data_IF_354073878868
#
_entry.id   IF_354073878868
#
_cell.length_a   1.000
_cell.length_b   1.000
_cell.length_c   1.000
_cell.angle_alpha   90.00
_cell.angle_beta   90.00
_cell.angle_gamma   90.00
#
_symmetry.space_group_name_H-M   'P 1'
#
loop_
_entity.id
_entity.type
_entity.pdbx_description
1 polymer ?
#
# COMPACT_ATOMS: atom_id res chain seq x y z
N UNK A 1 -4.25 3.00 -1.78
CA UNK A 1 -4.79 1.75 -1.92
C UNK A 1 -5.83 1.07 -2.37
N UNK A 2 -6.83 2.13 -2.67
CA UNK A 2 -8.05 2.32 -2.91
C UNK A 2 -8.40 1.71 -4.48
N UNK A 3 -7.22 2.67 -5.52
CA UNK A 3 -6.80 1.88 -6.76
C UNK A 3 -6.37 0.67 -6.89
N UNK A 4 -5.75 -0.46 -5.80
CA UNK A 4 -5.18 -1.73 -6.17
C UNK A 4 -6.52 -2.48 -5.45
N UNK A 5 -7.60 -2.29 -4.86
CA UNK A 5 -8.65 -2.67 -4.37
C UNK A 5 -9.72 -2.52 -5.78
N UNK A 6 -9.99 -1.83 -6.22
CA UNK A 6 -10.62 -1.55 -7.65
C UNK A 6 -10.18 -2.52 -8.39
N UNK A 7 -8.78 -2.97 -8.91
CA UNK A 7 -8.24 -3.58 -10.02
C UNK A 7 -8.28 -4.63 -9.67
N UNK A 8 -8.75 -5.64 -8.27
CA UNK A 8 -8.41 -6.96 -7.76
C UNK A 8 -10.18 -7.32 -8.02
N UNK A 9 -10.80 -6.19 -7.73
CA UNK A 9 -12.45 -6.14 -8.07
C UNK A 9 -12.71 -6.73 -9.54
N UNK A 10 -12.04 -5.54 -10.88
CA UNK A 10 -12.23 -6.16 -11.81
C UNK A 10 -11.24 -7.13 -12.13
N UNK A 11 -10.64 -7.92 -11.83
CA UNK A 11 -9.97 -9.13 -11.77
C UNK A 11 -11.22 -10.31 -11.55
N UNK A 12 -11.35 -10.05 -10.61
CA UNK A 12 -12.83 -10.84 -10.59
C UNK A 12 -13.87 -10.94 -11.30
N UNK A 13 -14.01 -9.97 -12.24
CA UNK A 13 -15.43 -9.76 -12.97
C UNK A 13 -15.55 -9.67 -14.12
N UNK A 14 -14.34 -9.44 -14.77
CA UNK A 14 -14.01 -9.38 -16.06
C UNK A 14 -13.77 -10.34 -17.13
N UNK A 15 -13.92 -11.67 -16.38
CA UNK A 15 -13.76 -12.82 -17.82
C UNK A 15 -11.93 -12.79 -17.60
N UNK A 16 -11.98 -12.94 -19.13
CA UNK A 16 -10.71 -13.17 -19.86
C UNK A 16 -9.36 -11.96 -19.90
N UNK A 17 -10.00 -10.93 -19.51
CA UNK A 17 -9.60 -9.64 -19.10
C UNK A 17 -9.22 -9.81 -17.59
N UNK A 18 -9.23 -10.91 -16.83
CA UNK A 18 -9.04 -10.34 -15.32
C UNK A 18 -7.53 -10.33 -15.36
N UNK A 19 -6.71 -11.12 -15.93
CA UNK A 19 -5.41 -11.82 -15.91
C UNK A 19 -4.75 -9.95 -15.83
N UNK A 20 -5.14 -8.96 -16.97
CA UNK A 20 -4.24 -7.83 -17.01
C UNK A 20 -4.38 -7.32 -16.12
N UNK A 21 -5.83 -6.94 -15.56
CA UNK A 21 -6.09 -6.34 -14.29
C UNK A 21 -5.46 -6.57 -12.94
N UNK A 22 -5.02 -7.98 -12.68
CA UNK A 22 -4.52 -8.87 -11.69
C UNK A 22 -3.14 -8.52 -11.68
N UNK A 23 -2.68 -8.46 -12.79
CA UNK A 23 -1.15 -8.12 -13.24
C UNK A 23 -0.89 -6.50 -12.91
N UNK A 24 -1.50 -5.84 -13.12
CA UNK A 24 -1.56 -4.50 -12.71
C UNK A 24 -1.73 -3.91 -11.30
N UNK A 25 -2.59 -4.60 -10.79
CA UNK A 25 -2.92 -4.54 -9.13
C UNK A 25 -1.47 -5.05 -8.67
N UNK A 26 -1.11 -6.23 -9.11
CA UNK A 26 0.27 -6.76 -9.16
C UNK A 26 1.36 -5.40 -8.72
N UNK A 27 1.51 -5.01 -9.67
CA UNK A 27 2.45 -3.26 -10.35
C UNK A 27 2.02 -2.60 -9.13
N UNK A 28 1.02 -1.57 -9.05
CA UNK A 28 0.63 -0.71 -8.18
C UNK A 28 0.92 -1.34 -6.31
N UNK A 29 0.61 -2.48 -6.32
CA UNK A 29 0.87 -3.12 -4.74
C UNK A 29 2.51 -2.97 -4.40
N UNK A 30 3.12 -3.28 -5.54
CA UNK A 30 4.88 -3.72 -5.51
C UNK A 30 5.68 -1.92 -5.62
N UNK A 31 4.51 -1.05 -6.16
CA UNK A 31 5.24 0.39 -6.56
C UNK A 31 4.81 1.01 -4.96
N UNK A 32 3.81 0.56 -4.63
CA UNK A 32 3.15 1.21 -3.05
C UNK A 32 3.83 0.79 -2.07
N UNK A 33 4.93 -0.70 -2.19
CA UNK A 33 5.99 -1.45 -0.97
C UNK A 33 7.08 -0.22 -1.10
N UNK A 34 7.29 -0.45 -2.52
CA UNK A 34 9.02 0.47 -2.61
C UNK A 34 8.38 1.79 -2.31
N UNK A 35 7.89 2.44 -2.31
CA UNK A 35 7.49 3.62 -1.94
C UNK A 35 7.57 3.65 -0.60
N UNK A 36 6.59 2.87 0.24
CA UNK A 36 7.09 3.12 1.55
C UNK A 36 8.16 2.40 2.44
N UNK A 37 8.94 1.61 1.82
CA UNK A 37 9.88 1.43 2.04
C UNK A 37 11.26 2.30 2.56
N UNK A 38 11.65 2.88 2.44
CA UNK A 38 12.41 4.06 2.73
C UNK A 38 11.84 4.97 4.41
N UNK A 39 10.49 5.03 3.93
CA UNK A 39 9.72 5.63 5.36
C UNK A 39 9.84 4.75 6.55
N UNK A 40 9.87 3.39 6.63
CA UNK A 40 10.17 2.52 7.59
C UNK A 40 11.58 2.84 8.98
N UNK A 41 12.06 3.23 8.19
CA UNK A 41 13.77 3.05 8.69
C UNK A 41 13.99 4.70 8.99
N UNK A 42 13.65 5.44 8.27
CA UNK A 42 14.19 6.86 7.99
C UNK A 42 13.01 8.16 8.46
N UNK A 43 13.10 8.91 9.35
CA UNK A 43 12.45 10.02 10.00
C UNK A 43 12.78 11.31 8.66
N UNK A 44 13.51 11.27 8.47
CA UNK A 44 13.42 12.67 7.34
C UNK A 44 12.75 12.07 5.84
N UNK A 45 12.89 11.07 5.75
CA UNK A 45 11.54 11.01 4.04
C UNK A 45 10.37 10.54 4.71
N UNK A 46 9.90 10.32 5.95
CA UNK A 46 8.87 10.22 6.35
C UNK A 46 8.40 11.83 6.97
N UNK A 47 8.85 12.62 7.12
CA UNK A 47 8.85 14.15 7.45
C UNK A 47 8.45 14.78 6.15
N UNK A 48 9.31 14.02 5.19
CA UNK A 48 9.58 14.86 3.41
C UNK A 48 8.50 14.51 2.62
N UNK A 49 7.78 13.26 2.95
CA UNK A 49 6.63 12.45 2.84
C UNK A 49 5.33 13.14 2.89
N UNK A 50 5.61 13.42 4.48
CA UNK A 50 4.47 13.99 5.60
C UNK A 50 3.75 12.87 5.94
N UNK A 51 3.79 12.65 7.66
CA UNK A 51 3.20 12.26 8.68
C UNK A 51 1.16 12.00 8.46
N UNK A 52 0.65 12.73 8.06
CA UNK A 52 -0.95 12.73 7.72
C UNK A 52 -0.71 11.39 7.00
N UNK A 53 -0.55 11.92 5.49
CA UNK A 53 -0.82 11.24 4.10
C UNK A 53 0.18 9.91 4.49
N UNK A 54 0.91 9.21 5.44
CA UNK A 54 0.99 7.84 5.36
C UNK A 54 0.07 7.72 6.39
N UNK A 55 -0.34 7.52 7.66
CA UNK A 55 -1.70 7.03 8.10
C UNK A 55 -2.78 6.91 7.36
N UNK A 56 -3.15 8.05 6.49
CA UNK A 56 -4.20 7.86 5.93
C UNK A 56 -3.87 6.76 4.59
N UNK A 57 -2.40 6.69 4.39
CA UNK A 57 -2.34 4.77 3.41
C UNK A 57 -2.30 3.88 4.13
N UNK A 58 -2.02 3.44 5.21
CA UNK A 58 -2.07 2.40 6.03
C UNK A 58 -3.33 2.48 6.19
N UNK A 59 -4.43 2.97 7.25
CA UNK A 59 -5.50 2.58 7.44
C UNK A 59 -6.27 2.18 6.09
N UNK A 60 -5.96 3.14 4.73
CA UNK A 60 -6.70 3.23 4.01
C UNK A 60 -6.29 1.31 3.34
N UNK A 61 -5.05 0.65 3.92
CA UNK A 61 -4.68 -0.55 3.36
C UNK A 61 -4.95 -1.84 4.16
N UNK A 62 -5.16 -1.11 5.83
CA UNK A 62 -6.27 -2.48 6.78
C UNK A 62 -7.50 -2.31 5.83
N UNK A 63 -8.36 -0.81 6.04
CA UNK A 63 -9.34 -1.12 5.74
C UNK A 63 -10.03 -2.08 4.65
N UNK A 64 -9.36 -1.83 3.41
CA UNK A 64 -9.19 -2.86 2.04
C UNK A 64 -8.43 -4.30 2.14
N UNK A 65 -7.68 -4.98 3.31
CA UNK A 65 -7.26 -5.90 3.31
C UNK A 65 -6.16 -5.97 2.28
N UNK A 66 -4.89 -5.44 2.15
CA UNK A 66 -4.22 -5.05 1.54
C UNK A 66 -2.85 -6.03 1.97
N UNK A 67 -3.07 -7.22 1.73
CA UNK A 67 -2.16 -7.99 2.71
C UNK A 67 -0.85 -8.02 2.06
N UNK A 68 -0.77 -7.64 0.63
CA UNK A 68 1.20 -7.80 0.56
C UNK A 68 1.60 -6.35 1.14
N UNK A 69 0.88 -5.10 1.63
CA UNK A 69 1.56 -4.02 1.84
C UNK A 69 1.52 -4.13 3.48
N UNK A 70 0.60 -4.86 3.78
CA UNK A 70 0.54 -5.24 5.29
C UNK A 70 1.84 -6.08 5.85
N UNK A 71 1.99 -7.15 5.29
CA UNK A 71 2.89 -8.17 5.23
C UNK A 71 5.05 -7.76 5.08
N UNK A 72 4.87 -6.33 3.95
CA UNK A 72 5.76 -5.88 3.66
C UNK A 72 6.42 -4.64 4.48
N UNK A 73 5.58 -3.72 5.49
CA UNK A 73 5.64 -2.72 6.62
C UNK A 73 5.36 -3.40 7.72
N UNK A 74 7.10 -2.85 8.34
CA UNK A 74 6.75 -2.99 9.79
C UNK A 74 5.92 -1.78 10.74
N UNK A 75 4.72 -2.00 10.95
CA UNK A 75 4.18 -1.22 11.57
C UNK A 75 4.22 -0.43 12.90
N UNK A 76 4.88 -1.38 13.61
CA UNK A 76 5.66 -1.46 14.80
C UNK A 76 7.03 0.06 14.50
N UNK A 77 7.71 -0.50 13.36
CA UNK A 77 8.42 1.10 13.10
C UNK A 77 7.94 2.27 12.79
N UNK A 78 6.64 2.02 12.27
CA UNK A 78 6.13 3.35 11.98
C UNK A 78 5.21 4.04 13.25
N UNK A 79 4.44 3.51 13.85
CA UNK A 79 4.13 3.80 14.91
C UNK A 79 4.61 4.33 15.89
N UNK A 80 6.06 3.89 16.40
CA UNK A 80 6.93 4.58 17.70
C UNK A 80 7.49 5.70 17.08
N UNK A 81 7.16 6.28 16.06
CA UNK A 81 7.93 7.54 15.77
C UNK A 81 6.83 8.92 15.72
N UNK A 82 5.71 8.54 16.02
CA UNK A 82 4.68 9.10 15.91
C UNK A 82 4.37 10.31 17.52
N UNK A 83 5.32 9.72 18.10
CA UNK A 83 5.63 10.05 19.97
C UNK A 83 6.44 10.59 20.06
#
# INVERSE_FOLDING_TARGET
MKVNYRLRNLAKSKGSEGQMFDKLANSVEDFTTRLLDPMQSDQMQREGFGYFILDDILDDAIELEQKKVMSNVNFTNIINYAQ
#
